data_IF_099014511153
#
_entry.id   IF_099014511153
#
_cell.length_a   1.000
_cell.length_b   1.000
_cell.length_c   1.000
_cell.angle_alpha   90.00
_cell.angle_beta   90.00
_cell.angle_gamma   90.00
#
_symmetry.space_group_name_H-M   'P 1'
#
loop_
_entity.id
_entity.type
_entity.pdbx_description
1 polymer ?
#
# COMPACT_ATOMS: atom_id res chain seq x y z
N UNK A 1 -5.18 -11.72 -22.83
CA UNK A 1 -5.31 -10.69 -22.02
C UNK A 1 -3.65 -9.72 -21.90
N UNK A 2 -3.90 -8.22 -21.91
CA UNK A 2 -2.53 -7.71 -22.00
C UNK A 2 -2.73 -6.29 -21.39
N UNK A 3 -1.13 -5.94 -21.36
CA UNK A 3 -1.15 -4.42 -21.23
C UNK A 3 -1.43 -4.12 -22.51
N UNK A 4 -2.48 -3.26 -22.49
CA UNK A 4 -2.92 -2.36 -23.62
C UNK A 4 -4.38 -2.32 -23.92
N UNK A 5 -5.04 -1.56 -24.41
CA UNK A 5 -6.13 -1.81 -24.94
C UNK A 5 -7.16 -2.37 -26.30
N UNK A 6 -7.45 -3.32 -26.44
CA UNK A 6 -7.74 -4.61 -27.22
C UNK A 6 -8.90 -3.79 -28.58
N UNK A 7 -7.57 -3.65 -29.79
CA UNK A 7 -8.58 -2.90 -30.83
C UNK A 7 -9.12 -3.56 -31.65
N UNK A 8 -9.10 -5.01 -31.58
CA UNK A 8 -10.18 -5.92 -32.59
C UNK A 8 -10.77 -7.00 -31.24
N UNK A 9 -11.37 -6.82 -31.03
CA UNK A 9 -11.96 -7.34 -30.13
C UNK A 9 -13.09 -8.07 -30.47
N UNK A 10 -13.91 -7.49 -31.68
CA UNK A 10 -15.10 -8.08 -32.82
C UNK A 10 -14.22 -9.17 -33.87
N UNK A 11 -13.69 -9.05 -33.92
CA UNK A 11 -12.35 -10.28 -35.22
C UNK A 11 -12.05 -11.05 -34.25
N UNK A 12 -11.84 -11.24 -32.96
CA UNK A 12 -11.28 -12.21 -32.67
C UNK A 12 -11.89 -13.32 -31.61
N UNK A 13 -12.70 -12.40 -30.81
CA UNK A 13 -13.74 -13.22 -30.21
C UNK A 13 -14.98 -13.57 -30.69
N UNK A 14 -15.96 -14.44 -30.46
CA UNK A 14 -17.16 -15.07 -30.58
C UNK A 14 -18.07 -13.89 -30.62
N UNK A 15 -19.09 -13.59 -31.19
CA UNK A 15 -19.96 -12.68 -31.39
C UNK A 15 -21.07 -13.31 -29.82
N UNK A 16 -21.07 -12.07 -29.06
CA UNK A 16 -21.57 -11.87 -27.39
C UNK A 16 -20.58 -11.35 -26.73
N UNK A 17 -18.95 -12.12 -26.76
CA UNK A 17 -18.11 -12.04 -25.78
C UNK A 17 -17.82 -10.02 -25.87
N UNK A 18 -17.45 -10.02 -27.02
CA UNK A 18 -17.70 -8.65 -27.08
C UNK A 18 -18.21 -7.71 -26.82
N UNK A 19 -19.65 -8.02 -27.03
CA UNK A 19 -20.82 -7.18 -26.54
C UNK A 19 -20.87 -6.99 -24.77
N UNK A 20 -20.83 -8.50 -24.34
CA UNK A 20 -20.59 -8.26 -22.50
C UNK A 20 -19.63 -7.44 -22.30
N UNK A 21 -18.61 -6.95 -22.78
CA UNK A 21 -17.08 -6.28 -22.33
C UNK A 21 -17.65 -4.75 -22.92
N UNK A 22 -18.64 -4.39 -23.73
CA UNK A 22 -18.45 -3.05 -23.90
C UNK A 22 -19.70 -2.81 -22.87
N UNK A 23 -20.73 -3.23 -22.61
CA UNK A 23 -21.86 -3.64 -21.73
C UNK A 23 -20.81 -3.47 -19.93
N UNK A 24 -20.43 -4.30 -19.79
CA UNK A 24 -19.46 -3.69 -18.56
C UNK A 24 -18.81 -2.39 -18.19
N UNK A 25 -17.97 -2.10 -19.47
CA UNK A 25 -17.42 -0.84 -19.42
C UNK A 25 -18.22 0.25 -18.91
N UNK A 26 -19.66 -0.03 -19.25
CA UNK A 26 -20.48 1.02 -18.83
C UNK A 26 -21.37 1.02 -17.61
N UNK A 27 -21.19 0.48 -16.82
CA UNK A 27 -21.65 0.32 -15.49
C UNK A 27 -20.86 -0.11 -14.33
N UNK A 28 -21.16 -0.11 -13.26
CA UNK A 28 -20.91 -0.61 -12.03
C UNK A 28 -20.87 -2.45 -11.50
N UNK A 29 -21.63 -3.03 -12.68
CA UNK A 29 -22.18 -4.51 -12.48
C UNK A 29 -20.90 -4.96 -12.60
N UNK A 30 -21.15 -6.70 -11.76
CA UNK A 30 -20.08 -7.48 -11.85
C UNK A 30 -20.62 -8.53 -13.01
N UNK A 31 -20.00 -9.11 -13.35
CA UNK A 31 -20.33 -9.63 -14.70
C UNK A 31 -19.18 -10.67 -15.18
N UNK A 32 -19.91 -11.87 -15.80
CA UNK A 32 -19.29 -13.02 -16.23
C UNK A 32 -19.08 -13.13 -17.79
N UNK A 33 -17.29 -12.49 -17.82
CA UNK A 33 -17.90 -13.07 -19.66
C UNK A 33 -17.35 -14.50 -20.21
N UNK A 34 -16.40 -15.08 -19.94
CA UNK A 34 -16.40 -16.32 -20.07
C UNK A 34 -16.05 -17.26 -18.46
N UNK A 35 -17.39 -18.08 -18.59
CA UNK A 35 -17.92 -19.02 -17.30
C UNK A 35 -17.30 -20.34 -17.27
N UNK A 36 -17.74 -21.49 -16.79
CA UNK A 36 -17.03 -22.70 -17.12
C UNK A 36 -18.03 -23.96 -18.23
N UNK A 37 -19.34 -22.74 -18.74
CA UNK A 37 -20.04 -23.39 -19.81
C UNK A 37 -19.51 -23.14 -20.62
N UNK A 38 -19.01 -22.06 -20.95
CA UNK A 38 -18.31 -21.08 -22.33
C UNK A 38 -16.78 -21.78 -22.82
N UNK A 39 -16.36 -22.29 -21.55
CA UNK A 39 -15.36 -23.28 -21.63
C UNK A 39 -15.15 -24.28 -22.29
N UNK A 40 -16.26 -25.30 -21.50
CA UNK A 40 -16.68 -26.52 -22.14
C UNK A 40 -16.92 -26.84 -23.73
N UNK A 41 -17.74 -25.53 -24.03
CA UNK A 41 -18.05 -25.42 -25.19
C UNK A 41 -16.93 -25.19 -26.25
N UNK A 42 -15.82 -24.51 -25.93
CA UNK A 42 -14.95 -24.38 -26.52
C UNK A 42 -14.93 -23.20 -27.94
N UNK A 43 -15.95 -22.49 -27.73
CA UNK A 43 -16.18 -21.23 -28.97
C UNK A 43 -15.66 -19.71 -28.46
N UNK A 44 -15.23 -19.13 -27.92
CA UNK A 44 -14.79 -18.01 -26.80
C UNK A 44 -14.26 -17.23 -28.24
N UNK A 45 -13.33 -17.98 -28.73
CA UNK A 45 -12.68 -17.18 -30.42
C UNK A 45 -13.45 -17.30 -31.22
N UNK A 46 -12.74 -16.55 -32.38
CA UNK A 46 -13.44 -16.54 -33.60
C UNK A 46 -13.09 -18.01 -34.28
N UNK A 47 -14.00 -18.15 -35.26
CA UNK A 47 -13.15 -19.50 -35.98
C UNK A 47 -12.32 -19.50 -37.01
N UNK A 48 -11.05 -18.72 -36.72
CA UNK A 48 -10.15 -19.48 -37.79
C UNK A 48 -8.75 -19.95 -37.53
N UNK A 49 -8.35 -20.46 -38.58
CA UNK A 49 -7.20 -21.60 -38.58
C UNK A 49 -6.08 -20.30 -37.69
N UNK A 50 -6.00 -18.88 -37.43
CA UNK A 50 -5.01 -18.23 -36.96
C UNK A 50 -6.19 -16.90 -36.40
N UNK A 51 -6.12 -16.68 -35.22
CA UNK A 51 -6.45 -14.87 -34.56
C UNK A 51 -5.37 -14.31 -34.39
N UNK A 52 -5.65 -12.82 -34.83
CA UNK A 52 -4.43 -11.75 -33.86
C UNK A 52 -4.80 -10.83 -33.48
N UNK A 53 -4.38 -11.08 -32.41
CA UNK A 53 -4.93 -9.79 -31.23
C UNK A 53 -4.25 -8.92 -31.56
N UNK A 54 -4.86 -7.57 -31.54
CA UNK A 54 -4.10 -6.08 -30.95
C UNK A 54 -4.38 -5.23 -30.33
N UNK A 55 -3.34 -5.30 -29.48
CA UNK A 55 -3.21 -4.26 -28.73
C UNK A 55 -2.86 -3.07 -28.79
N UNK A 56 -3.30 -1.22 -28.43
CA UNK A 56 -2.69 -0.34 -28.39
C UNK A 56 -2.28 0.34 -26.90
N UNK A 57 -1.11 0.42 -26.37
CA UNK A 57 -0.55 0.95 -24.52
C UNK A 57 0.01 2.13 -24.84
N UNK A 58 0.03 3.25 -24.08
CA UNK A 58 0.60 4.44 -24.47
C UNK A 58 0.84 4.50 -22.87
N UNK A 59 1.69 5.31 -22.93
CA UNK A 59 2.37 5.70 -21.41
C UNK A 59 2.65 5.00 -21.04
N UNK A 60 3.80 3.60 -21.02
CA UNK A 60 4.22 2.69 -20.03
C UNK A 60 5.46 2.23 -20.62
N UNK A 61 5.83 1.61 -19.42
CA UNK A 61 7.18 1.43 -19.24
C UNK A 61 7.44 -0.27 -19.33
N UNK A 62 6.61 -1.07 -19.36
CA UNK A 62 6.55 -2.22 -19.39
C UNK A 62 5.43 -3.05 -20.29
N UNK A 63 5.44 -3.96 -20.66
CA UNK A 63 4.34 -4.72 -21.51
C UNK A 63 4.27 -6.19 -20.89
N UNK A 64 3.30 -6.70 -20.00
CA UNK A 64 2.98 -8.11 -20.31
C UNK A 64 1.41 -8.39 -21.01
N UNK A 65 1.03 -10.02 -21.25
CA UNK A 65 0.35 -10.50 -21.94
C UNK A 65 0.31 -12.10 -21.46
N UNK A 66 -0.99 -12.39 -21.42
CA UNK A 66 -1.27 -13.67 -20.91
C UNK A 66 -2.53 -14.76 -21.60
N UNK A 67 -2.42 -15.78 -21.98
CA UNK A 67 -3.07 -16.71 -22.51
C UNK A 67 -3.35 -18.01 -22.02
N UNK A 68 -5.27 -18.28 -22.08
CA UNK A 68 -5.22 -19.39 -21.35
C UNK A 68 -6.44 -20.12 -22.48
N UNK A 69 -6.55 -21.16 -22.22
CA UNK A 69 -8.00 -21.93 -22.76
C UNK A 69 -8.78 -22.55 -21.37
N UNK A 70 -8.45 -22.33 -20.38
CA UNK A 70 -9.20 -23.21 -19.42
C UNK A 70 -9.54 -22.16 -18.24
N UNK A 71 -9.51 -20.50 -18.04
CA UNK A 71 -9.53 -19.81 -17.48
C UNK A 71 -10.99 -19.09 -17.78
N UNK A 72 -11.82 -18.79 -16.28
CA UNK A 72 -12.79 -17.84 -16.63
C UNK A 72 -12.69 -16.64 -16.86
N UNK A 73 -13.08 -15.86 -16.77
CA UNK A 73 -13.45 -14.21 -17.15
C UNK A 73 -14.49 -13.60 -16.30
N UNK A 74 -14.05 -12.57 -15.37
CA UNK A 74 -15.16 -11.92 -14.93
C UNK A 74 -14.29 -10.35 -14.76
N UNK A 75 -15.51 -9.76 -14.80
CA UNK A 75 -15.00 -8.34 -15.41
C UNK A 75 -16.34 -7.14 -14.85
N UNK A 76 -15.48 -6.33 -14.41
CA UNK A 76 -16.58 -4.98 -13.85
C UNK A 76 -15.77 -3.44 -14.46
N UNK A 77 -16.48 -2.62 -14.04
CA UNK A 77 -15.66 -1.27 -14.38
C UNK A 77 -16.26 -0.22 -13.15
N UNK A 78 -15.45 0.41 -13.06
CA UNK A 78 -15.04 1.48 -11.61
C UNK A 78 -15.15 3.68 -12.45
N UNK A 79 -15.64 4.09 -12.46
CA UNK A 79 -15.60 5.43 -12.92
C UNK A 79 -14.33 5.96 -11.70
N UNK A 80 -13.52 6.19 -12.41
CA UNK A 80 -11.99 6.86 -11.56
C UNK A 80 -11.80 8.26 -11.60
N UNK A 81 -12.56 9.24 -12.79
CA UNK A 81 -12.59 10.52 -12.73
C UNK A 81 -13.42 11.16 -12.40
N UNK A 82 -14.23 11.65 -11.46
CA UNK A 82 -15.27 12.54 -11.26
C UNK A 82 -15.43 13.89 -12.37
N UNK A 83 -14.50 14.50 -12.75
CA UNK A 83 -14.08 15.58 -13.45
C UNK A 83 -14.81 15.21 -15.12
N UNK A 84 -13.70 14.42 -15.69
CA UNK A 84 -14.16 13.74 -16.44
C UNK A 84 -15.38 12.76 -16.91
N UNK A 85 -15.86 11.96 -15.84
CA UNK A 85 -16.35 10.74 -15.65
C UNK A 85 -15.78 9.22 -16.12
N UNK A 86 -14.45 9.37 -16.43
CA UNK A 86 -13.89 8.29 -17.19
C UNK A 86 -13.55 7.37 -16.13
N UNK A 87 -13.81 5.90 -17.04
CA UNK A 87 -13.88 4.69 -16.49
C UNK A 87 -12.70 3.73 -16.77
N UNK A 88 -12.43 2.90 -15.44
CA UNK A 88 -11.46 1.92 -15.47
C UNK A 88 -12.11 0.64 -15.60
N UNK A 89 -11.79 -0.29 -16.66
CA UNK A 89 -12.71 -1.77 -16.46
C UNK A 89 -11.46 -2.60 -15.72
N UNK A 90 -12.39 -3.12 -14.99
CA UNK A 90 -11.45 -4.13 -14.01
C UNK A 90 -11.78 -5.92 -14.02
N UNK A 91 -10.37 -6.61 -14.32
CA UNK A 91 -11.33 -8.03 -14.92
C UNK A 91 -10.14 -8.42 -13.73
N UNK A 92 -10.98 -10.13 -13.76
CA UNK A 92 -10.39 -10.82 -12.71
C UNK A 92 -10.60 -12.08 -13.83
N UNK A 93 -8.98 -13.08 -14.05
CA UNK A 93 -8.89 -13.71 -14.89
C UNK A 93 -8.43 -15.13 -14.56
N UNK A 94 -8.92 -16.39 -14.37
CA UNK A 94 -8.46 -17.36 -13.50
C UNK A 94 -8.78 -18.74 -13.69
N UNK A 95 -7.85 -19.95 -12.88
CA UNK A 95 -8.69 -20.90 -13.40
C UNK A 95 -9.91 -21.27 -12.36
N UNK A 96 -10.92 -22.18 -12.40
CA UNK A 96 -11.91 -22.25 -11.59
C UNK A 96 -11.62 -23.25 -10.42
N UNK A 97 -10.45 -23.56 -10.36
CA UNK A 97 -9.89 -24.46 -9.65
C UNK A 97 -9.01 -23.54 -7.90
N UNK A 98 -9.33 -22.39 -8.05
CA UNK A 98 -8.20 -21.35 -7.48
C UNK A 98 -9.67 -20.48 -6.77
N UNK A 99 -9.96 -20.72 -5.15
CA UNK A 99 -11.02 -20.58 -5.00
C UNK A 99 -11.46 -19.14 -4.40
N UNK A 100 -9.88 -18.36 -4.28
CA UNK A 100 -9.60 -17.05 -3.77
C UNK A 100 -10.38 -16.20 -4.73
N UNK A 101 -9.89 -16.72 -5.89
CA UNK A 101 -10.05 -15.65 -7.40
C UNK A 101 -11.42 -15.57 -7.60
N UNK A 102 -12.64 -16.46 -7.28
CA UNK A 102 -14.21 -15.78 -6.99
C UNK A 102 -14.38 -14.43 -6.54
N UNK A 103 -13.35 -14.04 -5.22
CA UNK A 103 -13.38 -12.41 -4.61
C UNK A 103 -12.68 -11.71 -5.30
N UNK A 104 -11.43 -12.04 -6.44
CA UNK A 104 -10.39 -11.14 -6.67
C UNK A 104 -11.07 -9.95 -7.12
N UNK A 105 -12.02 -10.34 -8.52
CA UNK A 105 -12.32 -9.29 -8.94
C UNK A 105 -13.14 -8.04 -8.07
N UNK A 106 -13.83 -8.73 -6.64
CA UNK A 106 -14.69 -7.09 -5.90
C UNK A 106 -13.43 -6.97 -5.41
N UNK A 107 -12.11 -7.35 -4.76
CA UNK A 107 -11.16 -6.63 -4.44
C UNK A 107 -10.42 -5.52 -5.27
N UNK A 108 -9.97 -5.82 -6.08
CA UNK A 108 -9.62 -5.50 -7.47
C UNK A 108 -10.40 -4.25 -7.95
N UNK A 109 -11.70 -4.19 -7.77
CA UNK A 109 -12.37 -3.24 -8.35
C UNK A 109 -12.53 -1.96 -7.17
N UNK A 110 -12.57 -2.30 -6.18
CA UNK A 110 -12.21 -1.61 -4.49
C UNK A 110 -11.63 -1.10 -4.19
N UNK A 111 -10.19 -1.83 -4.66
CA UNK A 111 -8.44 -1.42 -4.75
C UNK A 111 -8.47 -0.02 -6.10
N UNK A 112 -8.70 -0.35 -6.87
CA UNK A 112 -9.22 0.73 -7.87
C UNK A 112 -10.24 2.10 -7.76
N UNK A 113 -11.03 1.61 -7.24
CA UNK A 113 -11.64 2.63 -6.46
C UNK A 113 -11.17 3.57 -5.32
N UNK A 114 -10.41 2.77 -4.46
CA UNK A 114 -9.51 3.28 -3.12
C UNK A 114 -8.81 4.02 -3.60
N UNK A 115 -7.87 3.57 -4.49
CA UNK A 115 -6.48 4.51 -5.77
C UNK A 115 -7.56 5.97 -5.92
N UNK A 116 -8.41 5.86 -6.64
CA UNK A 116 -9.60 7.05 -7.22
C UNK A 116 -9.70 8.11 -5.88
N UNK A 117 -10.07 7.64 -4.82
CA UNK A 117 -10.95 8.54 -3.89
C UNK A 117 -10.25 8.41 -2.39
N UNK A 118 -9.91 7.64 -2.16
CA UNK A 118 -9.42 7.21 -0.63
C UNK A 118 -7.55 7.87 -0.46
N UNK A 119 -6.90 6.74 -1.35
CA UNK A 119 -5.37 6.92 -1.24
C UNK A 119 -4.25 5.97 -2.76
N UNK A 120 -3.75 7.15 -3.01
CA UNK A 120 -3.65 8.42 -2.85
C UNK A 120 -4.49 9.27 -3.73
N UNK A 121 -5.92 9.00 -3.71
CA UNK A 121 -6.71 9.86 -4.30
C UNK A 121 -6.02 10.71 -5.56
N UNK A 122 -5.82 9.71 -6.63
CA UNK A 122 -5.84 10.11 -7.50
C UNK A 122 -6.08 9.36 -8.73
N UNK A 123 -6.90 9.99 -10.00
CA UNK A 123 -7.31 9.37 -10.56
C UNK A 123 -6.81 8.03 -11.10
N UNK A 124 -7.34 7.18 -11.16
CA UNK A 124 -6.62 5.42 -11.70
C UNK A 124 -6.30 5.49 -12.85
N UNK A 125 -4.80 5.81 -13.07
CA UNK A 125 -4.17 5.95 -14.44
C UNK A 125 -4.61 5.40 -15.76
N UNK A 126 -4.68 4.34 -16.32
CA UNK A 126 -4.94 3.38 -16.96
C UNK A 126 -6.74 3.11 -17.30
N UNK A 127 -7.05 2.64 -18.75
CA UNK A 127 -8.37 2.37 -19.23
C UNK A 127 -8.97 0.82 -18.37
N UNK A 128 -7.88 0.23 -18.37
CA UNK A 128 -8.28 -1.13 -17.50
C UNK A 128 -7.53 -1.75 -16.69
N UNK A 129 -7.50 -2.70 -15.77
CA UNK A 129 -6.63 -2.99 -14.44
C UNK A 129 -7.26 -5.11 -14.73
N UNK A 130 -6.08 -5.88 -15.00
CA UNK A 130 -6.64 -7.40 -15.29
C UNK A 130 -5.66 -8.05 -13.76
N UNK A 131 -5.93 -8.75 -13.17
CA UNK A 131 -5.36 -9.08 -12.28
C UNK A 131 -5.68 -11.03 -12.74
N UNK A 132 -4.36 -11.44 -13.34
CA UNK A 132 -4.54 -12.85 -13.93
C UNK A 132 -3.77 -13.61 -12.90
N UNK A 133 -4.80 -15.13 -13.14
CA UNK A 133 -3.60 -15.87 -12.14
C UNK A 133 -2.83 -16.41 -12.80
N UNK A 134 -1.93 -15.97 -12.30
CA UNK A 134 -0.51 -16.68 -12.52
C UNK A 134 0.64 -17.25 -11.82
N UNK A 135 1.67 -17.08 -12.11
CA UNK A 135 2.80 -18.16 -11.20
C UNK A 135 3.53 -17.38 -10.04
N UNK A 136 3.64 -16.15 -10.19
CA UNK A 136 4.32 -14.88 -10.05
C UNK A 136 3.37 -14.39 -8.83
N UNK A 137 4.20 -12.77 -8.28
CA UNK A 137 3.81 -11.40 -7.35
C UNK A 137 4.22 -10.83 -8.07
N UNK A 138 3.67 -10.32 -9.39
CA UNK A 138 4.45 -9.23 -9.95
C UNK A 138 3.54 -8.58 -10.83
N UNK A 139 3.95 -6.89 -11.04
CA UNK A 139 2.97 -6.02 -11.55
C UNK A 139 3.15 -5.52 -12.62
N UNK A 140 2.11 -5.08 -13.32
CA UNK A 140 2.67 -4.67 -14.75
C UNK A 140 1.52 -3.43 -15.37
N UNK A 141 2.18 -2.41 -16.05
CA UNK A 141 0.97 -1.20 -16.58
C UNK A 141 -0.02 -2.22 -16.90
N UNK A 142 -1.77 -1.89 -16.34
CA UNK A 142 -3.03 -2.40 -16.92
C UNK A 142 -2.83 -4.16 -16.01
N UNK A 143 -2.08 -4.71 -15.74
CA UNK A 143 -2.30 -6.32 -15.38
C UNK A 143 -1.00 -5.97 -14.30
N UNK A 144 -1.97 -7.55 -13.64
CA UNK A 144 -0.99 -7.76 -12.48
C UNK A 144 -1.09 -9.65 -13.01
N UNK A 145 -0.24 -10.29 -12.20
CA UNK A 145 0.08 -11.75 -12.45
C UNK A 145 0.75 -12.34 -10.85
N UNK A 146 -0.36 -12.67 -10.43
CA UNK A 146 -0.56 -13.03 -8.95
C UNK A 146 -0.64 -14.36 -8.68
N UNK A 147 -0.02 -15.01 -7.80
CA UNK A 147 0.14 -16.92 -7.44
C UNK A 147 -1.81 -16.79 -6.97
N UNK A 148 -2.66 -17.61 -6.48
CA UNK A 148 -3.58 -18.45 -5.75
C UNK A 148 -3.06 -18.19 -3.98
N UNK A 149 -3.68 -17.60 -3.55
CA UNK A 149 -3.31 -18.00 -1.96
C UNK A 149 -4.62 -18.96 -1.20
N UNK A 150 -4.33 -19.09 -0.25
CA UNK A 150 -5.61 -19.97 0.95
C UNK A 150 -6.18 -19.06 1.83
N UNK A 151 -5.23 -17.92 2.27
CA UNK A 151 -5.49 -17.17 3.04
C UNK A 151 -5.98 -16.09 2.48
N UNK A 152 -7.25 -15.44 3.30
CA UNK A 152 -8.59 -14.24 2.74
C UNK A 152 -7.40 -12.86 2.99
N UNK A 153 -7.00 -13.05 4.12
CA UNK A 153 -6.15 -11.66 4.13
C UNK A 153 -4.86 -11.76 3.64
N UNK A 154 -3.91 -12.45 2.74
CA UNK A 154 -2.83 -12.59 1.73
C UNK A 154 -3.61 -12.04 0.35
N UNK A 155 -4.53 -12.75 0.22
CA UNK A 155 -5.31 -12.57 -0.96
C UNK A 155 -5.68 -10.94 -1.19
N UNK A 156 -6.39 -10.47 -0.46
CA UNK A 156 -6.30 -9.02 -0.61
C UNK A 156 -5.11 -8.18 -0.63
N UNK A 157 -4.31 -8.48 0.85
CA UNK A 157 -3.07 -7.67 0.52
C UNK A 157 -1.96 -8.00 -0.66
N UNK A 158 -2.07 -9.43 -1.30
CA UNK A 158 -0.98 -9.30 -2.83
C UNK A 158 -2.23 -8.19 -3.69
N UNK A 159 -3.37 -8.95 -4.37
CA UNK A 159 -4.09 -7.75 -4.54
C UNK A 159 -4.09 -6.45 -4.31
N UNK A 160 -3.92 -5.72 -3.23
CA UNK A 160 -4.16 -4.14 -3.66
C UNK A 160 -2.61 -3.77 -3.79
N UNK A 161 -1.62 -4.39 -3.13
CA UNK A 161 -0.35 -4.49 -3.37
C UNK A 161 -0.21 -4.27 -4.36
N UNK A 162 0.16 -5.51 -5.17
CA UNK A 162 0.00 -5.38 -6.86
C UNK A 162 -0.46 -4.12 -8.17
N UNK A 163 -2.11 -3.98 -7.77
CA UNK A 163 -2.82 -2.83 -8.44
C UNK A 163 -2.32 -2.06 -7.88
N UNK A 164 -1.83 -1.37 -6.81
CA UNK A 164 -1.17 0.01 -6.17
C UNK A 164 0.50 0.41 -7.14
N UNK A 165 0.96 -0.49 -7.49
CA UNK A 165 1.75 -0.09 -7.85
C UNK A 165 1.64 0.21 -10.14
N UNK A 166 0.39 -0.10 -10.50
CA UNK A 166 0.28 0.71 -11.56
C UNK A 166 0.38 2.41 -11.34
N UNK A 167 0.70 2.81 -10.25
CA UNK A 167 1.26 4.75 -9.52
C UNK A 167 2.63 4.49 -9.51
N UNK A 168 3.05 3.48 -9.16
CA UNK A 168 4.43 3.95 -8.51
C UNK A 168 4.60 1.78 -9.10
N UNK A 169 5.77 1.60 -9.99
CA UNK A 169 6.54 2.43 -10.96
C UNK A 169 6.15 3.07 -11.96
N UNK A 170 5.07 2.52 -12.12
CA UNK A 170 4.76 2.78 -13.23
C UNK A 170 4.00 3.74 -14.13
N UNK A 171 3.32 4.67 -13.78
CA UNK A 171 2.79 5.88 -13.94
C UNK A 171 3.38 7.31 -13.62
N UNK A 172 4.26 6.68 -12.64
CA UNK A 172 5.33 7.58 -12.16
C UNK A 172 6.66 7.51 -12.52
N UNK A 173 7.17 6.49 -13.09
CA UNK A 173 8.48 6.39 -13.89
C UNK A 173 9.46 5.90 -13.35
N UNK A 174 9.20 5.50 -11.91
CA UNK A 174 10.31 5.94 -10.90
C UNK A 174 11.12 4.39 -11.08
N UNK A 175 12.93 4.24 -10.65
CA UNK A 175 13.92 3.45 -10.80
C UNK A 175 13.23 2.26 -10.08
N UNK A 176 12.94 1.16 -10.25
CA UNK A 176 12.98 0.15 -9.15
C UNK A 176 14.06 -0.71 -9.30
N UNK A 177 14.49 -0.62 -10.29
CA UNK A 177 16.10 -1.52 -9.83
C UNK A 177 17.10 -0.18 -8.88
N UNK A 178 16.83 0.65 -8.92
CA UNK A 178 18.31 1.59 -8.15
C UNK A 178 17.44 1.86 -6.76
N UNK A 179 16.35 2.07 -6.41
CA UNK A 179 15.52 2.56 -5.74
C UNK A 179 13.70 2.12 -5.26
N UNK A 180 14.21 0.64 -5.39
CA UNK A 180 12.65 -0.26 -5.37
C UNK A 180 12.23 0.23 -4.01
N UNK A 181 13.05 0.97 -2.67
CA UNK A 181 11.89 2.03 -2.03
C UNK A 181 10.78 2.83 -2.17
N UNK A 182 10.96 3.31 -3.53
CA UNK A 182 9.99 4.54 -4.36
C UNK A 182 9.12 3.72 -4.73
N UNK A 183 8.97 2.38 -4.81
CA UNK A 183 8.22 1.76 -5.85
C UNK A 183 7.21 0.50 -4.48
N UNK A 184 8.16 -0.54 -3.94
CA UNK A 184 7.71 -1.11 -2.55
C UNK A 184 7.31 -0.48 -1.81
N UNK A 185 7.52 0.42 -1.05
CA UNK A 185 7.73 1.31 -0.04
C UNK A 185 6.61 2.07 -0.15
N UNK A 186 5.76 2.14 -1.70
CA UNK A 186 4.79 3.04 -1.73
C UNK A 186 3.21 1.97 -2.28
N UNK A 187 3.68 0.99 -2.73
CA UNK A 187 2.67 -0.76 -2.54
C UNK A 187 2.29 -0.69 -1.21
N UNK A 188 3.13 -0.71 -0.25
CA UNK A 188 3.08 -1.63 1.01
C UNK A 188 2.20 -0.32 1.63
N UNK A 189 2.79 0.80 1.89
CA UNK A 189 1.65 1.69 2.16
C UNK A 189 0.34 1.70 1.77
N UNK A 190 0.48 1.57 0.31
CA UNK A 190 -0.93 1.82 -0.39
C UNK A 190 -1.60 0.33 0.32
N UNK A 191 -1.36 -0.93 0.34
CA UNK A 191 -1.71 -1.97 1.36
C UNK A 191 -2.32 -2.19 2.62
N UNK A 192 -1.23 -1.27 2.95
CA UNK A 192 -2.13 -0.89 4.53
C UNK A 192 -3.24 -0.41 5.12
N UNK A 193 -3.03 0.45 4.02
CA UNK A 193 -4.36 2.11 3.92
C UNK A 193 -5.44 0.85 3.15
N UNK A 194 -5.16 0.30 2.30
CA UNK A 194 -6.75 0.19 1.24
C UNK A 194 -6.74 -1.54 1.46
N UNK A 195 -6.35 -2.42 2.31
CA UNK A 195 -6.57 -3.98 2.81
C UNK A 195 -7.68 -3.35 3.79
N UNK A 196 -7.57 -2.55 4.74
CA UNK A 196 -8.49 -2.25 5.90
C UNK A 196 -10.25 -2.24 5.53
N UNK A 197 -10.25 -1.15 4.09
CA UNK A 197 -11.14 -0.70 3.38
C UNK A 197 -11.63 -1.99 2.78
N UNK A 198 -11.38 -3.26 2.27
CA UNK A 198 -11.99 -4.10 1.84
C UNK A 198 -12.03 -5.44 2.59
N UNK A 199 -11.56 -5.11 3.90
CA UNK A 199 -12.10 -6.07 4.96
C UNK A 199 -12.31 -5.03 6.37
N UNK A 200 -12.70 -4.47 7.11
CA UNK A 200 -12.17 -3.92 8.37
C UNK A 200 -11.66 -4.74 9.32
N UNK A 201 -11.96 -6.20 9.47
CA UNK A 201 -10.93 -6.28 10.28
C UNK A 201 -9.71 -6.93 10.70
N UNK A 202 -9.76 -6.24 8.90
CA UNK A 202 -7.53 -6.58 8.90
C UNK A 202 -6.77 -5.77 9.40
N UNK A 203 -5.88 -6.19 9.89
CA UNK A 203 -5.07 -5.12 10.79
C UNK A 203 -3.42 -5.46 9.64
N UNK A 204 -3.41 -4.89 8.49
CA UNK A 204 -2.02 -5.10 8.23
C UNK A 204 -0.94 -4.50 8.64
N UNK A 205 -0.06 -5.36 8.81
CA UNK A 205 1.29 -4.80 9.28
C UNK A 205 2.56 -5.32 8.66
N UNK A 206 2.77 -5.76 7.59
CA UNK A 206 3.09 -6.20 6.73
C UNK A 206 5.00 -5.72 6.36
N UNK A 207 5.45 -6.61 7.04
CA UNK A 207 7.72 -6.32 7.57
C UNK A 207 7.70 -5.77 7.94
N UNK A 208 6.54 -5.17 9.72
CA UNK A 208 7.07 -4.44 10.66
C UNK A 208 7.90 -5.48 11.43
N UNK A 209 7.73 -6.19 11.74
CA UNK A 209 8.13 -7.41 12.53
C UNK A 209 9.07 -7.63 12.17
N UNK A 210 9.80 -7.61 10.53
CA UNK A 210 10.89 -7.58 10.19
C UNK A 210 12.22 -6.77 10.63
N UNK A 211 11.41 -5.65 10.06
CA UNK A 211 12.26 -4.35 10.73
C UNK A 211 12.97 -4.66 12.36
N UNK A 212 11.84 -4.80 12.97
CA UNK A 212 12.57 -5.22 14.37
C UNK A 212 13.23 -5.67 14.57
N UNK A 213 13.54 -7.56 13.73
CA UNK A 213 14.93 -8.44 14.04
C UNK A 213 15.85 -7.41 13.66
N UNK A 214 15.53 -6.63 12.42
CA UNK A 214 16.68 -6.60 11.77
C UNK A 214 17.72 -4.85 12.20
N UNK A 215 16.69 -4.14 13.10
CA UNK A 215 17.12 -2.43 13.55
C UNK A 215 17.82 -3.20 14.15
N UNK A 216 19.30 -1.96 14.20
CA UNK A 216 20.76 -2.19 14.80
C UNK A 216 21.70 -2.95 14.64
N UNK A 217 21.56 -4.23 13.76
CA UNK A 217 22.48 -5.07 13.44
C UNK A 217 22.85 -4.45 12.19
N UNK A 218 24.12 -5.41 12.07
CA UNK A 218 25.29 -4.76 10.43
C UNK A 218 24.23 -4.99 9.23
N UNK A 219 22.80 -5.11 9.33
CA UNK A 219 22.29 -4.96 8.03
C UNK A 219 21.60 -4.57 7.72
N UNK A 220 20.84 -3.59 8.90
CA UNK A 220 20.27 -2.35 8.76
C UNK A 220 20.39 -1.22 8.37
N UNK A 221 20.79 -1.30 7.44
CA UNK A 221 21.21 -0.06 6.24
C UNK A 221 20.31 1.00 6.09
N UNK A 222 20.68 1.90 5.60
CA UNK A 222 19.82 3.80 5.35
C UNK A 222 18.78 3.10 3.98
N UNK A 223 17.89 3.57 4.33
CA UNK A 223 17.28 3.04 3.30
C UNK A 223 17.26 4.25 1.91
N UNK A 224 18.22 5.06 1.73
CA UNK A 224 18.65 5.29 0.60
C UNK A 224 19.56 5.08 -0.14
N UNK A 225 19.89 3.84 0.95
CA UNK A 225 21.38 2.55 -0.13
C UNK A 225 20.46 2.19 -1.59
N UNK A 226 21.23 2.02 -2.70
CA UNK A 226 20.65 1.28 -3.76
C UNK A 226 20.47 0.13 -3.86
N UNK A 227 19.50 -0.10 -4.60
CA UNK A 227 19.06 -1.90 -4.04
C UNK A 227 19.49 -2.64 -4.61
N UNK A 228 19.98 -2.29 -5.81
CA UNK A 228 21.34 -2.90 -6.28
C UNK A 228 22.82 -3.31 -5.60
N UNK A 229 22.86 -3.00 -4.66
CA UNK A 229 23.82 -2.95 -3.50
C UNK A 229 23.31 -3.82 -2.34
N UNK A 230 22.33 -4.47 -2.14
CA UNK A 230 21.63 -5.20 -1.04
C UNK A 230 21.31 -6.17 -1.52
N UNK A 231 21.05 -7.00 -0.58
CA UNK A 231 20.45 -8.36 -0.91
C UNK A 231 19.71 -8.84 0.32
N UNK A 232 18.80 -9.85 0.74
CA UNK A 232 18.17 -10.11 1.75
C UNK A 232 17.34 -9.45 2.34
N UNK A 233 17.97 -10.04 4.09
CA UNK A 233 16.75 -8.96 5.02
C UNK A 233 17.06 -7.67 4.83
N UNK A 234 18.26 -6.71 4.60
CA UNK A 234 18.58 -5.75 4.11
C UNK A 234 17.81 -4.90 2.95
N UNK A 235 17.43 -5.86 1.87
CA UNK A 235 17.12 -5.50 0.77
C UNK A 235 15.69 -5.24 1.15
N UNK A 236 14.79 -6.63 1.85
CA UNK A 236 13.68 -6.42 2.01
C UNK A 236 13.49 -4.94 2.84
N UNK A 237 13.84 -5.36 4.11
CA UNK A 237 13.76 -4.14 4.91
C UNK A 237 13.61 -2.62 4.33
N UNK A 238 14.41 -2.35 3.91
CA UNK A 238 14.59 -1.27 2.63
C UNK A 238 14.05 -0.98 1.73
N UNK A 239 13.72 -1.58 1.14
CA UNK A 239 12.34 -1.71 -0.01
C UNK A 239 11.06 -1.27 0.09
N UNK A 240 10.68 -2.34 1.38
CA UNK A 240 9.20 -2.81 1.78
C UNK A 240 8.74 -1.28 3.29
N UNK A 241 9.05 -2.20 4.65
CA UNK A 241 8.45 -1.51 5.25
C UNK A 241 9.00 -0.39 5.85
N UNK A 242 10.38 -0.55 5.62
CA UNK A 242 10.83 1.53 6.15
C UNK A 242 10.42 2.07 5.61
N UNK A 243 10.79 2.20 4.47
CA UNK A 243 10.40 2.90 3.39
C UNK A 243 8.36 3.27 3.37
N UNK A 244 7.65 2.25 3.75
CA UNK A 244 6.06 2.41 4.27
C UNK A 244 5.87 2.90 5.66
N UNK A 245 6.69 2.68 6.59
CA UNK A 245 6.76 3.24 7.88
C UNK A 245 6.92 4.82 8.30
N UNK A 246 8.22 5.00 6.85
CA UNK A 246 8.34 6.68 6.75
C UNK A 246 7.30 7.25 6.14
N UNK A 247 6.66 6.75 5.37
CA UNK A 247 5.34 7.62 4.62
C UNK A 247 4.48 8.02 5.40
N UNK A 248 4.05 6.76 6.12
CA UNK A 248 2.91 6.34 7.32
C UNK A 248 2.64 7.84 7.92
N UNK A 249 4.24 7.48 9.00
CA UNK A 249 4.74 9.28 9.52
C UNK A 249 4.55 9.99 9.24
N UNK A 250 5.27 10.38 7.74
CA UNK A 250 4.75 12.00 7.77
C UNK A 250 3.31 12.21 6.78
N UNK A 251 2.72 11.09 6.75
CA UNK A 251 1.18 11.23 6.59
C UNK A 251 0.60 11.45 7.84
N UNK A 252 0.99 10.98 8.56
CA UNK A 252 0.33 11.14 10.49
C UNK A 252 0.67 12.22 11.07
N UNK A 253 2.18 12.88 10.47
CA UNK A 253 2.55 14.66 11.50
C UNK A 253 1.73 15.67 10.77
N UNK A 254 1.26 15.16 9.00
CA UNK A 254 0.67 16.26 8.16
C UNK A 254 -0.74 16.10 8.53
N UNK A 255 -1.34 14.77 8.41
CA UNK A 255 -2.56 14.86 8.08
C UNK A 255 -2.76 14.56 7.12
N UNK A 256 -4.21 13.98 6.52
CA UNK A 256 -4.67 13.63 5.05
C UNK A 256 -4.35 14.85 3.84
N UNK A 257 -4.77 16.14 4.58
CA UNK A 257 -5.03 17.12 3.30
C UNK A 257 -3.69 17.66 3.03
N UNK A 258 -3.14 17.93 3.83
CA UNK A 258 -1.90 18.36 3.65
C UNK A 258 -0.57 17.46 3.18
N UNK A 259 -0.72 16.05 3.50
CA UNK A 259 0.29 15.37 2.84
C UNK A 259 -0.47 14.61 1.35
N UNK A 260 -1.71 14.70 1.02
CA UNK A 260 -2.21 14.82 -0.10
C UNK A 260 -1.59 15.79 -1.28
N UNK A 261 -1.73 17.05 -0.88
CA UNK A 261 -1.33 18.32 -1.26
C UNK A 261 0.27 18.17 -1.73
N UNK A 262 1.29 17.27 -0.83
CA UNK A 262 2.48 17.11 -1.54
C UNK A 262 2.49 16.58 -2.32
N UNK A 263 1.78 15.09 -1.66
CA UNK A 263 2.04 13.80 -2.77
C UNK A 263 1.53 13.91 -4.20
N UNK A 264 0.19 14.88 -4.22
CA UNK A 264 0.07 15.46 -5.65
C UNK A 264 0.66 16.25 -6.39
N UNK A 265 1.62 17.36 -5.88
CA UNK A 265 2.32 17.95 -6.21
C UNK A 265 3.35 17.05 -7.03
N UNK A 266 3.84 16.35 -6.43
CA UNK A 266 5.03 15.12 -6.57
C UNK A 266 4.41 14.60 -7.99
N UNK A 267 3.54 13.79 -7.72
CA UNK A 267 2.51 13.54 -8.79
C UNK A 267 2.39 14.34 -10.27
N UNK A 268 1.99 15.37 -10.42
CA UNK A 268 1.86 16.42 -11.06
C UNK A 268 3.06 17.00 -12.01
N UNK A 269 4.00 17.33 -10.61
CA UNK A 269 5.45 17.71 -11.37
C UNK A 269 5.91 16.38 -11.97
N UNK A 270 6.18 15.03 -11.77
CA UNK A 270 7.15 14.07 -12.12
C UNK A 270 6.97 13.28 -13.08
N UNK A 271 5.50 12.86 -13.15
CA UNK A 271 4.65 11.96 -14.26
C UNK A 271 4.88 12.56 -15.59
N UNK A 272 5.96 11.44 -16.11
CA UNK A 272 5.92 11.52 -17.24
C UNK A 272 7.89 11.70 -17.66
N UNK A 273 8.56 11.69 -16.44
CA UNK A 273 9.82 12.38 -16.39
C UNK A 273 10.99 11.28 -16.49
N UNK A 274 10.57 10.68 -14.77
CA UNK A 274 11.72 9.57 -14.05
C UNK A 274 12.47 10.43 -12.91
N UNK A 275 11.57 10.36 -11.85
CA UNK A 275 12.13 11.03 -10.74
C UNK A 275 13.05 10.59 -10.24
N UNK A 276 14.15 10.72 -9.22
CA UNK A 276 14.68 10.28 -8.41
C UNK A 276 14.68 10.53 -7.01
N UNK A 277 14.98 10.05 -5.55
CA UNK A 277 14.57 10.23 -4.27
C UNK A 277 14.73 11.55 -3.99
N UNK A 278 16.00 12.62 -4.31
CA UNK A 278 15.26 13.94 -3.91
C UNK A 278 14.17 14.83 -4.59
N UNK A 279 13.81 14.10 -6.16
CA UNK A 279 12.91 14.94 -6.24
C UNK A 279 11.81 14.79 -5.68
N UNK A 280 11.36 13.72 -5.61
CA UNK A 280 10.02 13.24 -4.41
C UNK A 280 10.16 14.29 -2.87
N UNK A 281 11.27 13.55 -2.12
CA UNK A 281 11.50 14.57 -0.91
C UNK A 281 11.91 16.23 -1.22
N UNK A 282 11.89 16.96 -2.04
CA UNK A 282 12.15 18.19 -2.35
C UNK A 282 10.34 18.60 -2.76
N UNK A 283 9.56 17.44 -3.53
CA UNK A 283 8.02 18.17 -4.19
C UNK A 283 7.04 17.76 -2.76
N UNK A 284 8.04 16.85 -2.13
CA UNK A 284 6.36 17.10 -0.91
C UNK A 284 6.75 18.13 0.15
N UNK A 285 8.29 18.79 0.03
CA UNK A 285 8.54 20.00 1.20
C UNK A 285 7.81 21.14 0.19
N UNK A 286 7.78 21.41 -1.11
CA UNK A 286 7.54 22.35 -1.81
C UNK A 286 6.01 22.35 -2.20
N UNK A 287 4.90 21.18 -1.94
CA UNK A 287 3.66 21.02 -2.28
C UNK A 287 3.12 21.24 -0.87
N UNK A 288 3.37 20.78 0.50
CA UNK A 288 3.25 21.15 1.43
C UNK A 288 3.50 22.16 1.99
N UNK A 289 4.62 23.05 1.57
CA UNK A 289 5.10 24.76 2.33
C UNK A 289 6.13 23.85 3.58
N UNK A 290 6.48 22.45 3.69
CA UNK A 290 6.64 22.28 5.33
C UNK A 290 7.93 21.73 5.11
N UNK A 291 9.08 22.36 6.49
CA UNK A 291 10.50 21.99 6.10
C UNK A 291 10.15 20.37 6.53
N UNK A 292 10.14 19.13 5.94
CA UNK A 292 10.43 17.96 6.43
C UNK A 292 12.04 17.53 5.97
N UNK A 293 13.23 17.93 6.05
CA UNK A 293 14.25 17.52 5.95
C UNK A 293 14.70 17.21 7.05
N UNK A 294 14.34 17.03 8.24
CA UNK A 294 14.66 16.58 9.89
C UNK A 294 14.49 15.35 9.54
N UNK A 295 12.86 15.24 8.88
CA UNK A 295 12.11 13.82 9.07
C UNK A 295 12.88 12.75 8.14
N UNK A 296 13.00 13.67 6.51
CA UNK A 296 13.90 12.66 5.54
C UNK A 296 15.27 12.39 6.25
N UNK A 297 16.24 13.12 6.81
CA UNK A 297 17.40 13.00 7.56
C UNK A 297 17.58 11.79 8.79
N UNK A 298 16.77 11.48 8.84
CA UNK A 298 16.17 11.10 9.85
C UNK A 298 15.91 9.54 9.83
N UNK A 299 14.74 9.20 9.05
CA UNK A 299 14.07 7.93 8.39
C UNK A 299 15.13 7.48 7.20
N UNK A 300 15.48 8.12 6.50
CA UNK A 300 15.96 7.99 5.10
C UNK A 300 17.49 8.08 5.09
N UNK A 301 18.48 8.87 5.61
CA UNK A 301 19.33 8.82 5.60
C UNK A 301 20.32 8.17 6.47
N UNK A 302 20.00 8.87 7.73
CA UNK A 302 20.74 8.12 9.15
C UNK A 302 20.30 6.77 9.34
N UNK A 303 21.30 6.60 10.15
CA UNK A 303 21.13 5.08 11.11
C UNK A 303 20.65 5.26 12.44
N UNK A 304 20.18 4.38 12.85
CA UNK A 304 19.95 4.14 14.55
C UNK A 304 18.44 3.48 14.25
N UNK A 305 18.14 2.75 15.53
CA UNK A 305 16.92 2.44 15.78
C UNK A 305 15.98 2.82 16.40
N UNK A 306 14.45 1.87 16.27
CA UNK A 306 13.74 2.70 16.80
C UNK A 306 13.30 1.89 18.24
N UNK A 307 13.31 2.72 19.18
CA UNK A 307 13.51 2.13 20.86
C UNK A 307 12.55 3.28 21.52
N UNK A 308 11.45 3.15 22.00
CA UNK A 308 10.74 4.09 23.29
C UNK A 308 10.66 2.91 24.43
N UNK A 309 10.82 3.72 25.34
CA UNK A 309 10.00 3.22 27.08
C UNK A 309 9.19 3.91 27.83
N UNK A 310 8.48 3.34 28.50
CA UNK A 310 7.77 3.93 29.70
C UNK A 310 8.83 4.23 30.81
N UNK A 311 9.41 4.99 30.91
CA UNK A 311 10.64 5.58 32.06
C UNK A 311 10.06 5.76 33.25
N UNK A 312 8.64 6.11 33.22
CA UNK A 312 8.19 6.76 35.20
C UNK A 312 7.15 6.91 34.53
N UNK A 313 5.99 6.55 35.56
CA UNK A 313 4.47 6.71 35.86
C UNK A 313 4.46 7.14 37.44
N UNK A 314 3.90 8.18 37.12
CA UNK A 314 3.42 9.40 38.42
C UNK A 314 2.45 9.35 39.02
N UNK A 315 1.43 8.92 40.11
CA UNK A 315 0.20 9.06 40.31
C UNK A 315 0.16 9.72 41.39
N UNK A 316 -0.75 11.18 41.52
CA UNK A 316 -1.37 11.85 42.57
C UNK A 316 -2.83 11.44 42.27
N UNK A 317 -3.60 12.30 43.63
CA UNK A 317 -4.69 12.57 43.09
C UNK A 317 -5.42 13.19 42.40
N UNK A 318 -6.36 13.10 41.46
CA UNK A 318 -6.67 13.81 40.17
C UNK A 318 -5.77 14.45 39.32
N UNK A 319 -4.22 14.07 39.03
CA UNK A 319 -3.33 13.81 38.02
C UNK A 319 -2.45 12.78 38.35
N UNK A 320 -2.43 12.43 36.73
CA UNK A 320 -0.81 11.17 36.47
C UNK A 320 -0.30 11.62 35.41
N UNK A 321 0.95 11.27 35.54
CA UNK A 321 2.43 12.21 34.89
C UNK A 321 2.86 10.39 34.07
N UNK A 322 3.15 10.79 33.15
CA UNK A 322 3.89 9.30 32.05
C UNK A 322 4.71 9.95 31.57
N UNK A 323 6.20 9.38 31.78
CA UNK A 323 7.33 9.69 30.77
C UNK A 323 7.50 8.62 29.86
N UNK A 324 7.54 9.04 28.83
CA UNK A 324 8.17 8.59 27.29
C UNK A 324 9.47 8.77 26.99
N UNK A 325 10.29 7.61 27.07
CA UNK A 325 11.53 8.33 26.70
C UNK A 325 11.70 7.87 25.30
N UNK A 326 12.48 8.07 24.07
CA UNK A 326 12.82 7.64 22.93
C UNK A 326 14.19 6.99 23.74
N UNK A 327 14.50 6.11 22.95
CA UNK A 327 16.25 5.34 23.81
C UNK A 327 16.87 5.15 22.21
N UNK A 328 15.84 5.50 21.20
CA UNK A 328 16.71 4.87 20.39
C UNK A 328 16.68 6.20 19.19
N UNK A 329 17.91 6.50 18.16
CA UNK A 329 18.31 7.86 17.60
C UNK A 329 17.05 7.98 16.10
N UNK A 330 16.12 7.07 15.83
CA UNK A 330 15.50 6.76 14.90
C UNK A 330 13.87 6.97 15.37
N UNK A 331 13.29 8.33 15.15
CA UNK A 331 11.99 8.98 16.04
C UNK A 331 10.52 7.94 15.57
N UNK A 332 10.18 7.59 16.32
CA UNK A 332 8.51 6.74 15.79
C UNK A 332 7.55 7.80 16.50
N UNK A 333 6.08 7.45 16.33
CA UNK A 333 4.77 8.02 16.65
C UNK A 333 4.93 7.39 18.50
N UNK A 334 4.08 8.02 18.85
CA UNK A 334 3.72 7.24 20.20
C UNK A 334 2.44 7.23 20.69
N UNK A 335 2.31 6.12 20.58
CA UNK A 335 0.84 5.55 20.82
C UNK A 335 0.80 4.80 22.26
N UNK A 336 -0.17 5.16 23.34
CA UNK A 336 -0.65 4.61 24.50
C UNK A 336 -1.81 4.21 24.17
N UNK A 337 -2.08 2.98 24.92
CA UNK A 337 -3.08 2.19 25.74
C UNK A 337 -3.00 2.13 27.14
N UNK A 338 -3.87 3.07 27.73
CA UNK A 338 -3.62 3.40 28.96
C UNK A 338 -5.62 2.53 29.57
N UNK A 339 -4.82 1.34 30.24
CA UNK A 339 -5.87 0.84 30.60
C UNK A 339 -5.99 0.97 32.28
N UNK A 340 -7.17 1.28 33.30
CA UNK A 340 -7.99 1.72 34.35
C UNK A 340 -8.33 1.10 35.55
N UNK A 341 -7.85 0.69 37.01
CA UNK A 341 -8.92 -0.21 37.74
C UNK A 341 -10.46 -0.18 37.31
N UNK A 342 -11.27 0.77 36.90
CA UNK A 342 -12.56 0.27 36.32
C UNK A 342 -13.00 -0.61 35.41
N UNK A 343 -11.98 -0.57 34.42
CA UNK A 343 -11.74 -1.85 33.43
C UNK A 343 -11.81 -0.71 31.87
N UNK A 344 -11.88 0.58 31.85
CA UNK A 344 -11.36 1.50 30.76
C UNK A 344 -10.38 1.25 30.37
N UNK A 345 -10.37 2.14 29.17
CA UNK A 345 -9.07 2.13 28.52
C UNK A 345 -9.27 3.30 27.43
N UNK A 346 -7.73 4.16 27.34
CA UNK A 346 -7.66 5.36 26.70
C UNK A 346 -6.55 5.14 25.99
N UNK A 347 -6.69 6.06 24.87
CA UNK A 347 -6.11 6.06 23.66
C UNK A 347 -4.97 7.29 23.51
N UNK A 348 -4.00 7.38 23.50
CA UNK A 348 -3.30 8.62 23.81
C UNK A 348 -2.28 8.27 22.21
N UNK A 349 -2.60 9.23 21.26
CA UNK A 349 -1.31 9.07 20.23
C UNK A 349 -0.89 10.55 19.98
N UNK A 350 0.34 10.42 19.75
CA UNK A 350 1.37 12.00 19.30
C UNK A 350 2.12 11.26 18.25
N UNK A 351 1.83 12.11 16.80
CA UNK A 351 2.38 12.18 16.01
C UNK A 351 4.26 12.39 16.05
N UNK A 352 5.39 11.69 15.02
CA UNK A 352 6.30 11.76 15.05
C UNK A 352 6.98 13.13 15.30
N UNK A 353 6.49 14.39 15.04
CA UNK A 353 6.91 15.62 14.85
C UNK A 353 7.20 15.98 16.54
N UNK A 354 6.57 15.55 17.48
CA UNK A 354 7.17 15.56 19.12
C UNK A 354 8.58 15.65 19.24
N UNK A 355 9.41 14.94 18.34
CA UNK A 355 10.87 14.64 18.11
C UNK A 355 11.45 15.90 17.74
N UNK A 356 10.71 16.32 16.74
CA UNK A 356 11.20 17.64 15.57
C UNK A 356 12.62 18.28 16.30
N UNK A 357 12.47 18.53 17.07
CA UNK A 357 13.26 19.73 18.23
C UNK A 357 14.82 18.41 18.81
N UNK A 358 14.79 17.63 18.85
CA UNK A 358 16.04 16.76 19.46
C UNK A 358 15.55 16.40 20.91
N UNK A 359 13.93 16.85 21.38
CA UNK A 359 14.11 16.13 22.74
C UNK A 359 13.81 15.10 22.82
N UNK A 360 14.31 13.76 23.83
CA UNK A 360 14.10 12.61 23.99
C UNK A 360 13.21 12.04 24.71
N UNK A 361 12.64 13.28 25.51
CA UNK A 361 11.71 12.35 26.75
C UNK A 361 10.13 13.30 26.09
N UNK A 362 9.02 12.46 26.47
CA UNK A 362 7.47 13.24 26.11
C UNK A 362 6.80 13.04 27.61
N UNK A 363 6.35 14.15 28.37
CA UNK A 363 5.80 13.92 29.47
C UNK A 363 4.31 14.32 29.20
N UNK A 364 3.19 13.44 29.13
CA UNK A 364 2.18 12.95 29.56
C UNK A 364 1.50 13.77 30.65
N UNK A 365 0.74 14.53 30.79
CA UNK A 365 0.01 14.75 32.21
C UNK A 365 -1.07 14.71 31.60
N UNK A 366 -2.68 13.89 32.68
CA UNK A 366 -3.78 13.35 32.46
C UNK A 366 -4.27 14.11 34.02
N UNK A 367 -5.55 14.33 33.76
CA UNK A 367 -6.83 14.96 35.01
C UNK A 367 -7.56 13.65 34.83
N UNK A 368 -7.30 12.71 36.06
CA UNK A 368 -8.42 11.79 36.16
C UNK A 368 -8.07 11.14 37.62
N UNK A 369 -9.47 10.79 38.46
CA UNK A 369 -9.25 10.27 39.61
C UNK A 369 -8.89 8.84 39.32
N UNK A 370 -9.29 8.09 38.11
CA UNK A 370 -9.03 6.83 37.77
C UNK A 370 -8.17 6.16 38.36
N UNK A 371 -7.68 4.77 38.73
CA UNK A 371 -5.55 4.20 39.19
C UNK A 371 -5.46 4.09 37.81
N UNK A 372 -4.28 3.82 37.48
CA UNK A 372 -4.16 3.62 36.47
C UNK A 372 -3.75 1.70 36.79
N UNK A 373 -4.09 0.59 36.00
CA UNK A 373 -3.42 -0.69 35.85
C UNK A 373 -2.65 -1.18 34.95
N UNK A 374 -2.79 -0.49 34.03
CA UNK A 374 -1.49 -1.11 33.11
C UNK A 374 -1.77 0.13 31.98
N UNK A 375 -0.44 0.49 31.55
CA UNK A 375 0.14 0.77 30.29
C UNK A 375 0.58 0.11 28.96
N UNK A 376 0.37 0.27 28.16
CA UNK A 376 0.62 -0.48 26.62
C UNK A 376 1.32 0.59 25.48
N UNK A 377 2.55 0.78 25.59
CA UNK A 377 3.67 1.64 24.18
C UNK A 377 4.19 1.09 23.08
N UNK A 378 3.06 1.47 22.17
CA UNK A 378 2.99 1.14 21.13
C UNK A 378 1.91 1.17 20.14
N UNK A 379 2.09 0.31 18.67
CA UNK A 379 1.15 0.91 17.81
C UNK A 379 1.80 -0.46 16.67
N UNK A 380 0.29 -0.55 15.85
CA UNK A 380 0.69 -1.75 14.76
C UNK A 380 1.68 -1.39 13.94
N UNK A 381 2.39 -0.30 13.65
CA UNK A 381 2.64 0.32 12.32
C UNK A 381 4.24 1.11 13.27
N UNK A 382 4.31 1.01 14.41
CA UNK A 382 5.53 1.61 15.45
C UNK A 382 6.12 0.50 16.21
N UNK A 383 7.16 0.26 15.26
CA UNK A 383 8.30 -0.77 15.34
C UNK A 383 9.27 -0.23 16.88
N UNK A 384 9.62 -1.23 17.89
CA UNK A 384 10.11 -0.97 18.95
C UNK A 384 10.96 -2.62 18.96
N UNK A 385 12.60 -1.94 19.01
CA UNK A 385 13.45 -2.92 19.17
C UNK A 385 13.67 -3.55 21.02
N UNK A 386 12.76 -3.51 21.33
CA UNK A 386 13.18 -3.50 23.42
C UNK A 386 11.52 -3.33 23.52
N UNK A 387 10.67 -3.93 23.32
CA UNK A 387 9.34 -4.35 23.84
C UNK A 387 8.83 -4.68 25.29
N UNK A 388 9.98 -4.87 26.30
CA UNK A 388 9.97 -4.85 27.50
C UNK A 388 9.52 -4.28 28.25
N UNK A 389 10.57 -2.81 27.57
CA UNK A 389 10.37 -1.61 28.26
C UNK A 389 9.16 -0.61 27.75
N UNK A 390 8.27 -1.46 27.25
CA UNK A 390 6.79 -1.09 26.83
C UNK A 390 5.76 -1.37 27.90
N UNK A 391 5.40 -1.91 28.70
CA UNK A 391 4.66 -2.46 29.33
C UNK A 391 4.86 -1.73 31.10
N UNK A 392 3.93 -0.63 31.44
CA UNK A 392 3.86 -0.53 32.85
C UNK A 392 2.62 -1.51 33.77
N UNK A 393 3.07 -1.97 34.30
CA UNK A 393 1.89 -2.60 35.18
C UNK A 393 2.14 -2.09 36.86
N UNK A 394 1.29 -1.60 37.30
CA UNK A 394 0.85 -1.37 38.69
C UNK A 394 0.80 -2.75 39.72
N UNK A 395 2.11 -2.76 40.14
CA UNK A 395 2.43 -3.70 41.39
C UNK A 395 1.18 -4.10 42.81
#
# INVERSE_FOLDING_TARGET
>A
WATGDLLNCDEVLAPGYCERLKMVEQNDALATIVDTVDLKAGNITAKNDKNTFRFEARHVTDVAFAVSNHYIWKSSSVKVDPASGRRTRVDAVFNPKHLDYFLVLEDARKTVEAMSYVFPKWPFPYAHETVFDGLDQMEYPMMVNDNPVEDRAESIELTDHEIFHTMFPFYMGTNETKYGWMDEGWATIGEWLISPIIDTTLVDTYGVSGYERVAGTETDLPVMTLTTHQSGAAMFVNSYPKPAMGYLFVKDMLGDELFLKGLHHYIRTWNGKHPIPYDFFNCMNAGTGVDLNWFWKRWFFDDGVPDLAISNVTEQVGKKKILVESKGEKPVPVDLAIKFDDGSTEHIHYSIEIWKRGNRTLEIEMQTEKNIEEILLGGPHTPDIDKSNNVYRKK
#
